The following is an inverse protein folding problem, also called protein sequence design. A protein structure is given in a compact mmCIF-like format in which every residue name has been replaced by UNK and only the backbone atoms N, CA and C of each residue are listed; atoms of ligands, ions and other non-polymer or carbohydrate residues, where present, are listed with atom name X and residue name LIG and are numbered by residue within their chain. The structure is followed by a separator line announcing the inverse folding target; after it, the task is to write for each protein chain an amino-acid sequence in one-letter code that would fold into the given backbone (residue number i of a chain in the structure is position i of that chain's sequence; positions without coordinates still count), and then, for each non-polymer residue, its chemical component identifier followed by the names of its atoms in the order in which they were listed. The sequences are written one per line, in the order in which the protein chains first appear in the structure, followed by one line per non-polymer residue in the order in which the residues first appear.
data_IF_098669862855
#
_entry.id   IF_098669862855
#
_cell.length_a   1.000
_cell.length_b   1.000
_cell.length_c   1.000
_cell.angle_alpha   90.00
_cell.angle_beta   90.00
_cell.angle_gamma   90.00
#
_symmetry.space_group_name_H-M   'P 1'
#
loop_
_entity.id
_entity.type
_entity.pdbx_description
1 polymer ?
#
# COMPACT_ATOMS: atom_id res chain seq x y z
N UNK A 1 -49.53 12.51 -44.48
CA UNK A 1 -48.30 11.84 -44.01
C UNK A 1 -47.36 12.15 -42.99
N UNK A 2 -47.75 12.50 -41.68
CA UNK A 2 -46.87 12.66 -40.46
C UNK A 2 -45.90 11.82 -40.02
N UNK A 3 -44.22 12.04 -40.53
CA UNK A 3 -43.01 11.15 -40.04
C UNK A 3 -42.87 11.73 -38.47
N UNK A 4 -43.25 10.87 -37.57
CA UNK A 4 -42.28 10.77 -36.43
C UNK A 4 -40.95 10.52 -36.49
N UNK A 5 -40.26 11.06 -36.29
CA UNK A 5 -38.97 10.69 -35.98
C UNK A 5 -38.80 10.75 -34.76
N UNK A 6 -38.43 9.16 -34.20
CA UNK A 6 -38.25 8.89 -32.36
C UNK A 6 -36.27 9.25 -32.38
N UNK A 7 -36.31 10.15 -31.68
CA UNK A 7 -34.82 10.50 -31.34
C UNK A 7 -35.23 9.48 -29.91
N UNK A 8 -34.12 8.46 -29.99
CA UNK A 8 -33.51 7.56 -29.21
C UNK A 8 -32.03 8.22 -28.65
N UNK A 9 -32.33 9.06 -27.36
CA UNK A 9 -31.40 9.12 -26.67
C UNK A 9 -30.92 8.22 -25.92
N UNK A 10 -29.92 7.41 -26.49
CA UNK A 10 -28.52 6.56 -25.26
C UNK A 10 -28.37 7.54 -24.41
N UNK A 11 -29.08 7.42 -23.31
CA UNK A 11 -28.03 7.64 -22.08
C UNK A 11 -26.94 6.74 -21.74
N UNK A 12 -25.81 7.36 -22.01
CA UNK A 12 -24.54 7.07 -21.76
C UNK A 12 -24.11 7.08 -19.44
N UNK A 13 -24.36 5.86 -18.97
CA UNK A 13 -24.32 6.10 -17.61
C UNK A 13 -23.07 5.95 -17.60
N UNK A 14 -22.55 6.86 -16.61
CA UNK A 14 -20.73 6.55 -16.45
C UNK A 14 -20.96 5.61 -15.25
N UNK A 15 -20.25 4.66 -15.51
CA UNK A 15 -20.05 3.25 -14.49
C UNK A 15 -19.07 3.54 -13.78
N UNK A 16 -19.62 3.99 -12.66
CA UNK A 16 -18.58 4.62 -11.24
C UNK A 16 -18.09 3.32 -11.20
N UNK A 17 -16.58 3.18 -11.41
CA UNK A 17 -16.17 2.11 -10.65
C UNK A 17 -16.07 2.13 -9.17
N UNK A 18 -16.99 1.48 -8.43
CA UNK A 18 -17.14 1.48 -7.08
C UNK A 18 -16.12 0.13 -6.60
N UNK A 19 -14.90 0.81 -5.73
CA UNK A 19 -13.61 0.25 -4.80
C UNK A 19 -14.38 -0.63 -4.38
N UNK A 20 -14.43 -2.52 -4.47
CA UNK A 20 -14.73 -3.28 -3.95
C UNK A 20 -13.92 -3.37 -2.23
N UNK A 21 -14.73 -3.18 -1.57
CA UNK A 21 -13.87 -3.65 -0.38
C UNK A 21 -13.57 -4.75 0.05
N UNK A 22 -12.15 -4.93 0.02
CA UNK A 22 -11.47 -6.09 0.16
C UNK A 22 -11.82 -6.92 1.51
N UNK A 23 -12.48 -8.17 1.26
CA UNK A 23 -13.16 -8.52 2.15
C UNK A 23 -11.47 -9.65 2.66
N UNK A 24 -11.51 -9.23 3.34
CA UNK A 24 -10.25 -9.68 4.70
C UNK A 24 -11.12 -11.03 5.54
N UNK A 25 -9.81 -11.98 6.22
CA UNK A 25 -10.12 -12.99 6.35
C UNK A 25 -10.44 -12.23 7.94
N UNK A 26 -11.22 -13.19 8.66
CA UNK A 26 -10.85 -12.76 10.72
C UNK A 26 -9.44 -13.03 11.14
N UNK A 27 -8.57 -13.64 10.62
CA UNK A 27 -7.20 -13.43 10.84
C UNK A 27 -6.21 -12.73 10.44
N UNK A 28 -6.80 -11.77 8.53
CA UNK A 28 -6.35 -10.59 8.40
C UNK A 28 -6.82 -9.30 8.88
N UNK A 29 -7.67 -9.69 9.59
CA UNK A 29 -8.71 -8.71 10.63
C UNK A 29 -7.93 -8.47 11.56
N UNK A 30 -7.61 -9.26 12.10
CA UNK A 30 -6.89 -9.42 13.54
C UNK A 30 -5.42 -9.19 13.14
N UNK A 31 -4.74 -9.78 12.20
CA UNK A 31 -3.59 -8.86 12.21
C UNK A 31 -3.26 -7.52 11.44
N UNK A 32 -4.23 -7.10 11.26
CA UNK A 32 -4.26 -5.67 10.94
C UNK A 32 -4.67 -4.52 12.31
N UNK A 33 -5.57 -4.86 13.40
CA UNK A 33 -5.26 -4.50 14.48
C UNK A 33 -4.20 -4.38 15.24
N UNK A 34 -3.18 -5.49 15.29
CA UNK A 34 -1.86 -5.94 15.80
C UNK A 34 -0.66 -4.73 14.93
N UNK A 35 -0.86 -4.99 13.40
CA UNK A 35 -0.29 -4.06 12.89
C UNK A 35 -0.40 -2.29 13.17
N UNK A 36 -1.50 -2.07 12.68
CA UNK A 36 -1.96 -0.64 13.13
C UNK A 36 -1.59 -0.17 15.08
N UNK A 37 -1.37 -0.94 15.92
CA UNK A 37 -0.83 -1.14 17.16
C UNK A 37 0.35 -0.61 17.34
N UNK A 38 1.35 -1.36 16.53
CA UNK A 38 2.77 -1.44 16.31
C UNK A 38 3.75 -1.17 15.69
N UNK A 39 3.04 -1.50 14.76
CA UNK A 39 3.92 -1.61 12.88
C UNK A 39 3.89 -0.21 12.03
N UNK A 40 2.50 0.38 12.01
CA UNK A 40 2.00 1.62 11.55
C UNK A 40 2.75 2.82 11.91
N UNK A 41 2.94 3.08 12.83
CA UNK A 41 3.87 3.97 13.34
C UNK A 41 5.39 4.44 12.33
N UNK A 42 5.93 3.59 12.51
CA UNK A 42 7.18 3.36 11.68
C UNK A 42 6.78 3.03 9.48
N UNK A 43 5.89 2.46 9.64
CA UNK A 43 5.95 1.46 8.71
C UNK A 43 4.86 2.37 7.59
N UNK A 44 3.95 3.11 7.50
CA UNK A 44 2.93 4.11 7.12
C UNK A 44 3.71 5.56 6.68
N UNK A 45 3.17 5.70 5.26
CA UNK A 45 3.56 6.33 4.69
C UNK A 45 3.15 8.19 5.61
N UNK A 46 3.86 8.69 6.27
CA UNK A 46 3.46 9.68 7.11
C UNK A 46 2.85 11.32 6.34
N UNK A 47 1.58 11.28 7.03
CA UNK A 47 0.78 12.31 6.74
C UNK A 47 1.36 13.71 6.26
N UNK A 48 2.34 14.27 7.25
CA UNK A 48 2.70 15.53 7.50
C UNK A 48 4.85 15.46 6.60
N UNK A 49 5.25 16.40 5.97
CA UNK A 49 6.49 16.42 5.81
C UNK A 49 7.48 16.26 6.88
N UNK A 50 8.00 14.53 6.90
CA UNK A 50 8.73 14.35 8.03
C UNK A 50 9.74 12.78 6.58
N UNK A 51 10.85 12.80 6.83
CA UNK A 51 11.49 11.80 6.20
C UNK A 51 10.77 10.06 7.08
N UNK A 52 10.43 9.43 6.02
CA UNK A 52 9.87 7.87 6.71
C UNK A 52 11.11 7.23 6.89
N UNK A 53 11.11 6.58 8.60
CA UNK A 53 11.55 5.96 9.16
C UNK A 53 12.17 4.39 8.93
N UNK A 54 10.75 4.11 8.23
CA UNK A 54 10.76 2.68 7.28
C UNK A 54 10.15 2.38 6.41
N UNK A 55 10.87 0.99 5.71
CA UNK A 55 9.83 1.29 4.29
C UNK A 55 8.46 1.27 4.83
N UNK A 56 7.54 1.57 3.49
CA UNK A 56 6.06 1.29 3.29
C UNK A 56 6.23 -0.41 3.02
N UNK A 57 5.25 -0.67 3.70
CA UNK A 57 5.08 -2.36 4.11
C UNK A 57 3.95 -2.60 2.55
N UNK A 58 3.84 -4.18 1.99
CA UNK A 58 2.80 -4.10 0.95
C UNK A 58 2.89 -5.93 0.45
N UNK A 59 2.17 -6.44 -0.10
CA UNK A 59 1.73 -7.39 -0.55
C UNK A 59 3.27 -7.95 -1.19
N UNK A 60 4.45 -7.30 -1.31
CA UNK A 60 5.39 -7.65 -2.03
C UNK A 60 6.72 -7.43 -0.86
N UNK A 61 6.20 -7.43 -0.01
CA UNK A 61 7.17 -7.47 1.25
C UNK A 61 8.14 -8.35 0.93
N UNK A 62 9.37 -8.51 1.18
CA UNK A 62 10.45 -9.35 1.22
C UNK A 62 9.84 -10.67 -0.02
N UNK A 63 9.41 -10.05 -1.09
CA UNK A 63 8.75 -10.83 -1.97
C UNK A 63 7.52 -11.40 -1.40
N UNK A 64 7.00 -10.88 -1.02
CA UNK A 64 5.77 -11.73 -0.45
C UNK A 64 5.38 -13.10 0.09
N UNK A 65 6.83 -13.37 0.76
CA UNK A 65 6.88 -14.66 1.29
C UNK A 65 7.11 -14.36 2.89
N UNK A 66 5.68 -15.11 2.94
CA UNK A 66 5.07 -15.43 4.56
C UNK A 66 5.76 -15.12 5.54
N UNK A 67 7.02 -16.57 5.85
CA UNK A 67 8.08 -17.09 6.44
C UNK A 67 8.70 -15.79 6.45
N UNK A 68 9.17 -15.28 5.61
CA UNK A 68 10.31 -14.80 5.57
C UNK A 68 9.78 -13.05 6.55
N UNK A 69 8.54 -13.07 5.77
CA UNK A 69 8.06 -11.43 6.76
C UNK A 69 8.06 -12.00 8.60
N UNK A 70 7.41 -13.53 8.72
CA UNK A 70 7.24 -13.89 10.09
C UNK A 70 8.79 -13.89 10.53
N UNK A 71 9.69 -13.82 10.03
CA UNK A 71 11.07 -14.03 10.66
C UNK A 71 11.73 -12.63 11.24
N UNK A 72 11.56 -11.80 10.08
CA UNK A 72 11.58 -10.32 10.14
C UNK A 72 11.00 -9.87 11.14
N UNK A 73 9.72 -10.11 11.35
CA UNK A 73 8.87 -9.65 12.70
C UNK A 73 9.61 -10.45 13.91
N UNK A 74 9.53 -11.80 14.13
CA UNK A 74 10.24 -12.31 15.18
C UNK A 74 11.67 -11.74 15.73
N UNK A 75 12.49 -11.06 15.18
CA UNK A 75 14.03 -11.40 15.24
C UNK A 75 14.33 -9.75 15.22
N UNK A 76 13.46 -8.93 14.16
CA UNK A 76 13.69 -7.64 13.59
C UNK A 76 14.92 -7.85 13.51
N UNK A 77 15.37 -6.47 13.10
CA UNK A 77 16.67 -5.83 12.54
C UNK A 77 17.80 -4.89 12.82
N UNK A 78 19.05 -4.49 12.52
CA UNK A 78 19.25 -3.50 13.09
C UNK A 78 18.71 -1.94 13.57
N UNK A 79 17.89 -1.99 12.79
CA UNK A 79 16.66 -0.18 13.09
C UNK A 79 15.25 -0.61 13.13
N UNK A 80 14.51 -2.14 13.49
CA UNK A 80 13.72 -2.67 13.66
C UNK A 80 13.61 -3.53 15.26
N UNK A 81 13.01 -3.40 16.21
CA UNK A 81 13.31 -4.16 17.14
C UNK A 81 12.54 -5.60 16.93
N UNK A 82 13.02 -6.48 17.44
CA UNK A 82 12.01 -8.12 17.36
C UNK A 82 10.77 -8.30 18.32
N UNK A 83 9.58 -9.18 17.96
CA UNK A 83 8.29 -9.06 18.89
C UNK A 83 8.25 -10.01 19.05
N UNK A 84 8.85 -11.41 18.80
CA UNK A 84 8.93 -12.80 19.28
C UNK A 84 8.46 -12.99 20.89
N UNK A 85 9.19 -11.68 21.88
CA UNK A 85 8.84 -11.98 23.27
C UNK A 85 7.27 -10.96 23.67
N UNK A 86 6.73 -10.46 22.60
CA UNK A 86 6.15 -9.22 22.91
C UNK A 86 4.69 -10.18 22.14
N UNK A 87 4.30 -10.73 21.26
CA UNK A 87 3.59 -11.45 20.45
C UNK A 87 3.61 -12.53 19.99
N UNK A 88 2.37 -13.31 20.35
CA UNK A 88 2.33 -15.24 20.42
C UNK A 88 2.38 -15.26 18.62
N UNK A 89 3.03 -16.92 18.27
CA UNK A 89 3.22 -16.86 17.28
C UNK A 89 1.76 -17.06 15.67
N UNK A 90 1.27 -17.24 16.65
CA UNK A 90 -0.65 -16.91 15.88
C UNK A 90 -0.47 -15.37 15.32
N UNK A 91 -0.37 -14.58 16.30
CA UNK A 91 -0.35 -12.91 16.17
C UNK A 91 0.28 -12.35 15.58
N UNK A 92 1.71 -12.99 15.45
CA UNK A 92 2.60 -12.36 14.43
C UNK A 92 2.68 -13.17 12.94
N UNK A 93 1.83 -14.37 12.91
CA UNK A 93 0.79 -14.90 11.52
C UNK A 93 0.06 -14.15 11.06
N UNK A 94 -0.85 -13.31 12.01
CA UNK A 94 -2.11 -12.87 11.27
C UNK A 94 -1.18 -11.30 11.07
N UNK A 95 -0.48 -10.77 11.46
CA UNK A 95 0.53 -9.64 11.09
C UNK A 95 0.80 -9.69 9.74
N UNK A 96 1.35 -10.82 10.02
CA UNK A 96 1.97 -10.91 8.34
C UNK A 96 1.06 -11.44 7.23
N UNK A 97 0.19 -12.38 7.48
CA UNK A 97 -0.94 -12.47 6.55
C UNK A 97 -1.50 -11.27 6.52
N UNK A 98 -2.02 -10.31 6.93
CA UNK A 98 -2.47 -8.65 6.54
C UNK A 98 -1.54 -7.76 6.31
N UNK A 99 -0.21 -7.74 6.37
CA UNK A 99 0.66 -7.50 5.06
C UNK A 99 0.58 -7.53 3.68
N UNK A 100 0.01 -9.14 3.51
CA UNK A 100 0.12 -9.87 2.20
C UNK A 100 -1.32 -8.69 1.14
N UNK A 101 -2.10 -8.55 2.40
CA UNK A 101 -3.27 -7.63 1.64
C UNK A 101 -3.37 -6.17 1.99
N UNK A 102 -1.53 -5.59 1.73
CA UNK A 102 -1.65 -4.32 1.63
C UNK A 102 -1.44 -4.10 0.00
N UNK A 103 -2.32 -3.25 -0.38
CA UNK A 103 -1.63 -2.94 -1.83
C UNK A 103 -0.53 -2.22 -1.87
N UNK A 104 0.04 -2.81 -3.35
CA UNK A 104 1.68 -2.15 -3.35
C UNK A 104 1.42 -0.42 -3.63
N UNK A 105 2.06 0.44 -3.43
CA UNK A 105 1.83 1.82 -3.56
C UNK A 105 2.22 2.16 -5.10
N UNK A 106 1.21 2.90 -5.83
CA UNK A 106 1.73 3.25 -6.70
C UNK A 106 2.74 3.94 -7.06
N UNK A 107 3.52 3.76 -8.10
CA UNK A 107 5.04 3.97 -7.87
C UNK A 107 4.62 5.47 -8.47
N UNK A 108 5.08 6.23 -7.12
CA UNK A 108 5.26 7.78 -7.35
C UNK A 108 5.96 8.10 -8.44
N UNK A 109 5.27 8.70 -9.57
CA UNK A 109 6.29 8.66 -10.68
C UNK A 109 7.71 9.93 -10.45
N UNK A 110 8.71 9.29 -11.01
CA UNK A 110 9.85 10.22 -10.68
C UNK A 110 9.66 11.19 -11.58
N UNK A 111 9.76 12.69 -10.20
CA UNK A 111 9.83 13.87 -11.02
C UNK A 111 11.08 14.00 -12.27
N UNK A 112 10.09 13.96 -13.34
CA UNK A 112 11.14 14.18 -14.36
C UNK A 112 12.28 15.00 -14.03
N UNK A 113 13.23 15.20 -14.03
CA UNK A 113 14.70 15.83 -13.64
C UNK A 113 14.67 16.24 -15.19
N UNK A 114 13.91 17.71 -15.28
CA UNK A 114 14.39 18.81 -16.01
C UNK A 114 15.62 18.74 -16.64
N UNK A 115 15.98 18.55 -17.62
CA UNK A 115 17.31 18.58 -18.17
C UNK A 115 16.99 20.32 -18.26
N UNK A 116 17.92 20.36 -17.31
CA UNK A 116 18.17 22.41 -17.40
C UNK A 116 19.34 22.12 -18.27
N UNK A 117 18.55 23.03 -19.86
CA UNK A 117 19.66 23.58 -21.48
C UNK A 117 20.56 24.30 -20.18
N UNK A 118 21.65 24.03 -19.88
CA UNK A 118 22.80 25.27 -19.81
C UNK A 118 22.97 25.62 -21.17
N UNK A 119 22.22 26.82 -21.93
CA UNK A 119 22.47 27.45 -23.13
C UNK A 119 23.98 28.31 -23.02
N UNK A 120 25.21 27.92 -23.63
CA UNK A 120 26.09 28.08 -23.89
C UNK A 120 26.13 29.99 -24.89
N UNK A 121 26.67 30.34 -24.05
CA UNK A 121 27.11 31.76 -24.14
C UNK A 121 28.43 31.60 -24.24
N UNK A 122 29.20 31.70 -25.19
CA UNK A 122 30.51 32.11 -25.02
C UNK A 122 30.65 33.30 -26.39
N UNK A 123 31.20 34.39 -25.35
CA UNK A 123 32.16 35.49 -26.30
C UNK A 123 32.97 35.79 -25.26
#
# INVERSE_FOLDING_TARGET
MRHYAWLVLLWLAPAAATAQPVDRTDQQRFGMRLFNQSCRVCHTKPQIVSPQYAPVLSMNTLGGKANLITEVINNGTPRMPGFKYQYRPDEIAAIAAYIQTIPVPAATAAPTSGKSNASRDAD
#
